data_IF_814555468913
#
_entry.id   IF_814555468913
#
_cell.length_a   1.000
_cell.length_b   1.000
_cell.length_c   1.000
_cell.angle_alpha   90.00
_cell.angle_beta   90.00
_cell.angle_gamma   90.00
#
_symmetry.space_group_name_H-M   'P 1'
#
loop_
_entity.id
_entity.type
_entity.pdbx_description
1 polymer ?
#
# COMPACT_ATOMS: atom_id res chain seq x y z
N UNK A 1 46.17 9.98 -5.19
CA UNK A 1 45.20 9.38 -5.60
C UNK A 1 44.01 8.27 -5.16
N UNK A 2 44.40 7.59 -4.55
CA UNK A 2 43.74 6.43 -3.92
C UNK A 2 42.02 6.71 -3.35
N UNK A 3 42.29 7.88 -2.34
CA UNK A 3 40.77 8.32 -1.80
C UNK A 3 40.27 9.53 -2.36
N UNK A 4 40.73 9.39 -3.29
CA UNK A 4 40.09 10.47 -4.21
C UNK A 4 38.65 9.87 -5.25
N UNK A 5 39.51 8.96 -5.87
CA UNK A 5 38.61 8.00 -6.78
C UNK A 5 37.65 7.48 -6.06
N UNK A 6 37.49 6.44 -5.00
CA UNK A 6 36.57 6.56 -4.31
C UNK A 6 35.52 7.67 -3.71
N UNK A 7 35.61 8.65 -3.35
CA UNK A 7 35.20 9.87 -3.09
C UNK A 7 34.68 10.05 -4.32
N UNK A 8 34.80 10.66 -5.51
CA UNK A 8 34.20 10.92 -6.56
C UNK A 8 32.77 9.67 -7.30
N UNK A 9 33.26 8.45 -6.73
CA UNK A 9 32.01 7.77 -6.72
C UNK A 9 30.76 7.33 -6.17
N UNK A 10 31.51 8.43 -5.14
CA UNK A 10 30.00 8.30 -3.63
C UNK A 10 29.77 9.43 -4.42
N UNK A 11 29.79 10.73 -4.90
CA UNK A 11 29.92 12.18 -5.14
C UNK A 11 28.91 12.35 -6.58
N UNK A 12 29.38 11.17 -7.31
CA UNK A 12 28.62 11.23 -8.69
C UNK A 12 27.12 10.70 -8.79
N UNK A 13 26.54 10.44 -7.98
CA UNK A 13 24.92 9.97 -7.66
C UNK A 13 24.32 11.32 -6.98
N UNK A 14 25.05 11.77 -6.46
CA UNK A 14 24.29 12.79 -5.60
C UNK A 14 23.36 14.39 -6.01
N UNK A 15 23.67 14.30 -7.79
CA UNK A 15 23.15 15.20 -8.15
C UNK A 15 22.89 14.78 -9.46
N UNK A 16 22.31 14.16 -9.51
CA UNK A 16 21.37 13.50 -10.72
C UNK A 16 19.91 13.99 -10.40
N UNK A 17 19.23 14.86 -11.23
CA UNK A 17 17.49 15.33 -11.11
C UNK A 17 16.81 14.55 -11.43
N UNK A 18 16.31 13.85 -10.01
CA UNK A 18 14.87 12.44 -10.61
C UNK A 18 13.95 13.66 -11.87
N UNK A 19 14.08 12.98 -13.16
CA UNK A 19 12.86 12.75 -14.01
C UNK A 19 12.33 11.54 -13.58
N UNK A 20 10.95 11.13 -14.07
CA UNK A 20 10.50 10.07 -13.61
C UNK A 20 10.34 8.52 -14.24
N UNK A 21 11.95 8.18 -14.34
CA UNK A 21 12.52 7.07 -15.14
C UNK A 21 13.44 6.42 -13.98
N UNK A 22 13.31 5.07 -13.32
CA UNK A 22 13.19 4.34 -12.43
C UNK A 22 15.00 4.22 -12.06
N UNK A 23 15.29 5.04 -11.08
CA UNK A 23 16.70 4.72 -10.74
C UNK A 23 16.14 3.34 -9.23
N UNK A 24 17.31 2.31 -9.61
CA UNK A 24 16.85 1.30 -8.38
C UNK A 24 18.29 0.87 -8.02
N UNK A 25 18.28 0.70 -6.51
CA UNK A 25 19.76 0.50 -6.04
C UNK A 25 19.33 -0.76 -5.06
N UNK A 26 20.17 -1.76 -4.17
CA UNK A 26 20.22 -2.56 -3.43
C UNK A 26 20.86 -3.40 -3.24
N UNK A 27 21.03 -4.30 -2.44
CA UNK A 27 22.51 -5.61 -2.10
C UNK A 27 22.07 -6.31 -2.69
N UNK A 28 23.06 -6.73 -3.52
CA UNK A 28 23.07 -8.32 -4.06
C UNK A 28 24.23 -9.04 -3.45
N UNK A 29 24.36 -10.42 -3.22
CA UNK A 29 24.60 -11.43 -2.85
C UNK A 29 25.25 -12.98 -4.10
N UNK A 30 25.64 -13.50 -3.68
CA UNK A 30 25.70 -14.50 -4.51
C UNK A 30 26.89 -15.99 -4.36
N UNK A 31 27.25 -16.81 -5.47
CA UNK A 31 28.59 -17.42 -5.71
C UNK A 31 29.55 -17.63 -6.82
N UNK A 32 30.53 -17.33 -6.69
CA UNK A 32 31.50 -17.28 -7.84
C UNK A 32 32.09 -18.55 -7.50
N UNK A 33 32.53 -18.93 -9.17
CA UNK A 33 32.63 -20.27 -9.52
C UNK A 33 33.82 -20.49 -10.19
N UNK A 34 35.11 -19.76 -9.89
CA UNK A 34 35.97 -19.23 -10.45
C UNK A 34 37.53 -20.33 -10.75
N UNK A 35 37.70 -19.88 -11.67
CA UNK A 35 39.13 -20.59 -11.81
C UNK A 35 40.42 -19.92 -12.61
N UNK A 36 41.30 -19.63 -11.24
CA UNK A 36 42.00 -18.91 -11.84
C UNK A 36 43.79 -19.38 -12.40
N UNK A 37 43.70 -19.96 -12.52
CA UNK A 37 44.82 -20.50 -13.02
C UNK A 37 44.39 -21.19 -14.61
N UNK A 38 44.80 -20.68 -15.20
CA UNK A 38 44.89 -20.88 -17.05
C UNK A 38 45.96 -22.01 -17.44
N UNK A 39 45.38 -22.87 -18.08
CA UNK A 39 46.35 -24.18 -19.07
C UNK A 39 46.40 -25.55 -17.99
N UNK A 40 46.20 -25.14 -16.46
CA UNK A 40 46.43 -26.27 -16.11
C UNK A 40 45.18 -27.37 -15.93
N UNK A 41 45.17 -28.65 -16.47
CA UNK A 41 43.92 -29.44 -16.55
C UNK A 41 43.45 -29.56 -15.15
N UNK A 42 44.38 -30.64 -14.38
CA UNK A 42 43.58 -30.77 -12.79
C UNK A 42 44.06 -29.59 -11.54
N UNK A 43 42.64 -28.68 -12.22
CA UNK A 43 42.80 -27.31 -11.34
C UNK A 43 40.56 -27.10 -11.44
N UNK A 44 40.22 -27.73 -10.18
CA UNK A 44 38.79 -27.65 -10.07
C UNK A 44 38.49 -26.14 -9.10
N UNK A 45 37.27 -24.96 -9.67
CA UNK A 45 37.03 -24.20 -9.21
C UNK A 45 36.19 -24.40 -7.94
N UNK A 46 35.96 -23.84 -7.04
CA UNK A 46 35.56 -23.65 -5.63
C UNK A 46 34.20 -22.65 -5.75
N UNK A 47 33.40 -23.30 -5.44
CA UNK A 47 32.25 -22.27 -5.16
C UNK A 47 32.30 -21.00 -3.56
N UNK A 48 32.27 -19.91 -3.57
CA UNK A 48 32.41 -18.94 -3.08
C UNK A 48 32.19 -17.65 -2.84
N UNK A 49 31.57 -17.21 -1.66
CA UNK A 49 30.70 -16.43 -1.72
C UNK A 49 30.84 -14.54 -2.40
N UNK A 50 30.17 -13.86 -2.13
CA UNK A 50 30.20 -12.43 -2.51
C UNK A 50 29.05 -11.67 -1.78
N UNK A 51 29.49 -10.46 -1.54
CA UNK A 51 28.45 -9.53 -1.23
C UNK A 51 29.10 -8.21 -1.78
N UNK A 52 27.81 -7.51 -2.59
CA UNK A 52 28.02 -6.13 -2.67
C UNK A 52 27.02 -5.51 -3.15
N UNK A 53 26.65 -3.85 -3.72
CA UNK A 53 25.25 -3.40 -3.78
C UNK A 53 25.54 -2.72 -5.61
N UNK A 54 24.15 -2.43 -5.97
CA UNK A 54 24.61 -2.39 -6.91
C UNK A 54 23.16 -1.04 -7.80
N UNK A 55 23.36 0.04 -8.44
CA UNK A 55 22.70 0.90 -9.06
C UNK A 55 22.10 0.64 -10.60
N UNK A 56 21.14 0.88 -10.62
CA UNK A 56 20.45 0.21 -12.01
C UNK A 56 19.47 1.65 -12.65
N UNK A 57 19.62 1.86 -13.74
CA UNK A 57 19.46 3.31 -14.27
C UNK A 57 18.11 2.96 -15.37
N UNK A 58 16.79 3.84 -15.64
CA UNK A 58 16.13 2.55 -16.56
C UNK A 58 16.00 3.79 -17.30
N UNK A 59 16.69 3.96 -18.46
CA UNK A 59 16.60 4.76 -19.50
C UNK A 59 15.10 4.44 -20.55
N UNK A 60 14.85 2.97 -20.74
CA UNK A 60 13.32 2.86 -21.33
C UNK A 60 13.00 1.51 -20.18
N UNK A 61 11.84 0.89 -20.73
CA UNK A 61 11.36 0.07 -20.90
C UNK A 61 12.33 -1.62 -20.92
N UNK A 62 12.82 -1.55 -21.83
CA UNK A 62 13.89 -2.35 -22.42
C UNK A 62 15.59 -2.35 -22.35
N UNK A 63 15.78 -1.05 -22.06
CA UNK A 63 17.39 -0.49 -21.80
C UNK A 63 17.00 0.10 -20.28
N UNK A 64 18.60 -0.49 -19.58
CA UNK A 64 18.88 0.17 -18.31
C UNK A 64 20.69 0.32 -18.52
N UNK A 65 21.26 1.47 -17.75
CA UNK A 65 22.41 1.14 -17.04
C UNK A 65 22.44 0.81 -15.75
N UNK A 66 23.41 0.48 -15.36
CA UNK A 66 24.44 -0.19 -14.12
C UNK A 66 25.38 -0.59 -13.88
N UNK A 67 26.02 0.05 -12.63
CA UNK A 67 27.13 0.11 -11.86
C UNK A 67 27.12 -0.71 -10.85
N UNK A 68 27.86 -2.00 -10.58
CA UNK A 68 27.82 -2.72 -9.33
C UNK A 68 29.48 -2.73 -8.58
N UNK A 69 29.19 -3.09 -7.62
CA UNK A 69 30.56 -2.69 -6.50
C UNK A 69 30.27 -3.91 -5.22
N UNK A 70 31.41 -5.19 -5.29
CA UNK A 70 31.43 -6.13 -4.79
C UNK A 70 32.57 -6.27 -3.92
N UNK A 71 32.83 -6.79 -3.24
CA UNK A 71 33.58 -7.82 -2.02
C UNK A 71 33.35 -9.07 -2.38
N UNK A 72 34.31 -9.44 -3.65
CA UNK A 72 34.11 -10.90 -3.57
C UNK A 72 35.56 -12.25 -3.07
N UNK A 73 35.09 -13.16 -2.59
CA UNK A 73 36.10 -14.50 -2.83
C UNK A 73 36.03 -15.06 -4.08
N UNK A 74 37.13 -15.60 -4.01
CA UNK A 74 37.22 -16.74 -5.25
C UNK A 74 38.11 -18.04 -4.24
N UNK A 75 37.98 -18.82 -5.29
CA UNK A 75 39.30 -19.90 -5.40
C UNK A 75 39.23 -20.93 -5.88
N UNK A 76 40.01 -21.39 -5.83
CA UNK A 76 40.39 -23.19 -6.77
C UNK A 76 41.20 -24.37 -6.30
N UNK A 77 41.06 -24.72 -6.15
CA UNK A 77 41.66 -26.14 -6.23
C UNK A 77 42.51 -27.40 -6.91
N UNK A 78 43.90 -27.72 -6.61
CA UNK A 78 44.29 -28.26 -7.47
C UNK A 78 44.16 -29.85 -7.18
N UNK A 79 43.31 -30.46 -8.15
CA UNK A 79 42.96 -31.91 -7.78
C UNK A 79 44.11 -32.72 -7.70
N UNK A 80 44.02 -34.29 -7.01
CA UNK A 80 45.25 -34.78 -6.49
C UNK A 80 46.05 -34.58 -5.51
N UNK A 81 46.02 -32.75 -5.05
CA UNK A 81 46.79 -32.23 -4.01
C UNK A 81 45.18 -31.99 -3.14
N UNK A 82 46.49 -31.64 -1.76
CA UNK A 82 45.41 -30.97 -0.67
C UNK A 82 46.04 -29.40 -0.98
N UNK A 83 46.55 -29.08 -2.15
CA UNK A 83 46.59 -27.57 -2.48
C UNK A 83 45.34 -26.53 -2.49
N UNK A 84 45.11 -25.58 -2.01
CA UNK A 84 43.98 -24.43 -2.17
C UNK A 84 44.84 -23.03 -2.35
N UNK A 85 43.50 -22.30 -3.20
CA UNK A 85 43.69 -20.93 -3.27
C UNK A 85 42.89 -19.96 -3.81
N UNK A 86 42.22 -19.67 -2.59
CA UNK A 86 42.29 -19.02 -1.86
C UNK A 86 42.52 -16.97 -2.26
N UNK A 87 41.78 -16.20 -2.79
CA UNK A 87 41.98 -14.88 -3.54
C UNK A 87 41.18 -13.88 -3.03
N UNK A 88 40.69 -12.92 -2.83
CA UNK A 88 39.84 -11.61 -2.22
C UNK A 88 40.15 -10.80 -3.62
N UNK A 89 38.76 -10.08 -3.95
CA UNK A 89 38.86 -8.80 -4.49
C UNK A 89 37.71 -8.04 -4.10
N UNK A 90 37.93 -6.91 -4.54
CA UNK A 90 37.22 -5.83 -4.98
C UNK A 90 36.23 -5.67 -6.64
N UNK A 91 35.12 -6.14 -6.86
CA UNK A 91 34.94 -6.31 -7.74
C UNK A 91 33.96 -4.83 -8.27
N UNK A 92 34.18 -4.57 -9.83
CA UNK A 92 33.54 -3.26 -10.38
C UNK A 92 32.98 -3.58 -11.34
N UNK A 93 31.82 -3.38 -12.19
CA UNK A 93 31.28 -3.41 -12.90
C UNK A 93 30.49 -2.29 -13.38
N UNK A 94 30.59 -2.18 -14.69
CA UNK A 94 29.61 -0.88 -15.47
C UNK A 94 29.29 -1.71 -16.80
N UNK A 95 27.66 -2.19 -16.85
CA UNK A 95 27.10 -2.63 -17.62
C UNK A 95 25.95 -1.96 -18.85
N UNK A 96 25.32 -2.04 -19.54
CA UNK A 96 24.14 -1.75 -20.09
C UNK A 96 23.51 -3.46 -20.45
N UNK A 97 22.50 -2.90 -19.98
CA UNK A 97 21.40 -4.24 -19.99
C UNK A 97 20.07 -4.10 -20.74
N UNK A 98 20.03 -5.32 -21.40
CA UNK A 98 18.52 -5.39 -22.57
C UNK A 98 17.50 -6.02 -22.10
N UNK A 99 16.54 -5.36 -21.26
CA UNK A 99 15.30 -6.19 -20.80
C UNK A 99 14.42 -6.90 -22.24
N UNK A 100 14.31 -8.49 -21.91
CA UNK A 100 12.77 -8.74 -22.63
C UNK A 100 11.64 -10.00 -22.43
N UNK A 101 10.47 -10.09 -22.42
CA UNK A 101 9.45 -10.95 -22.25
C UNK A 101 9.00 -10.31 -20.31
N UNK A 102 9.28 -9.24 -20.49
CA UNK A 102 9.24 -8.41 -18.83
C UNK A 102 9.69 -9.19 -17.95
N UNK A 103 10.33 -10.64 -17.98
CA UNK A 103 10.97 -11.47 -16.71
C UNK A 103 12.72 -11.60 -16.91
N UNK A 104 13.28 -11.50 -18.49
CA UNK A 104 14.27 -11.54 -19.08
C UNK A 104 15.13 -10.09 -19.02
N UNK A 105 16.78 -10.51 -18.90
CA UNK A 105 17.32 -9.13 -19.20
C UNK A 105 18.69 -10.08 -19.79
N UNK A 106 19.45 -9.61 -20.65
CA UNK A 106 20.77 -9.84 -21.05
C UNK A 106 21.59 -8.38 -20.49
N UNK A 107 22.47 -8.57 -19.89
CA UNK A 107 23.63 -7.50 -19.64
C UNK A 107 25.08 -7.97 -20.12
N UNK A 108 25.87 -6.83 -21.06
CA UNK A 108 27.31 -7.03 -21.17
C UNK A 108 27.73 -5.34 -20.95
N UNK A 109 29.06 -5.81 -20.51
CA UNK A 109 30.04 -3.92 -20.74
C UNK A 109 31.48 -4.28 -20.00
N UNK A 110 31.87 -3.67 -19.16
CA UNK A 110 32.94 -3.75 -18.45
C UNK A 110 33.23 -3.84 -17.27
N UNK A 111 34.49 -4.90 -16.64
CA UNK A 111 34.42 -5.08 -15.13
C UNK A 111 35.89 -5.06 -14.92
N UNK A 112 36.28 -4.79 -13.83
CA UNK A 112 37.59 -4.49 -13.53
C UNK A 112 37.59 -5.33 -11.87
N UNK A 113 38.31 -6.49 -11.59
CA UNK A 113 38.98 -7.42 -10.90
C UNK A 113 39.77 -6.74 -9.91
N UNK A 114 39.98 -5.66 -8.98
CA UNK A 114 41.09 -5.36 -7.90
C UNK A 114 40.77 -6.47 -6.89
N UNK A 115 42.25 -7.43 -7.00
CA UNK A 115 43.03 -8.15 -6.43
C UNK A 115 43.63 -7.43 -5.12
N UNK A 116 42.93 -7.90 -3.87
CA UNK A 116 42.92 -7.40 -2.18
C UNK A 116 44.27 -8.21 -1.90
N UNK A 117 43.96 -9.53 -1.58
CA UNK A 117 44.76 -10.56 -0.99
C UNK A 117 45.14 -12.39 -1.96
N UNK A 118 45.88 -12.79 -1.30
CA UNK A 118 46.24 -14.18 -2.14
C UNK A 118 47.09 -14.98 -1.08
N UNK A 119 46.44 -16.51 -1.04
CA UNK A 119 47.28 -17.43 -0.57
C UNK A 119 46.67 -18.62 -0.43
N UNK A 120 48.25 -18.95 -0.90
CA UNK A 120 48.00 -20.66 -0.76
C UNK A 120 47.89 -21.84 0.65
N UNK A 121 47.00 -22.06 0.65
CA UNK A 121 46.74 -23.11 1.96
C UNK A 121 46.67 -24.70 1.54
N UNK A 122 47.81 -25.44 1.88
CA UNK A 122 48.32 -26.78 2.07
C UNK A 122 48.28 -27.74 3.39
N UNK A 123 47.08 -28.63 3.11
CA UNK A 123 46.72 -29.41 4.14
C UNK A 123 47.03 -31.00 3.98
N UNK A 124 48.69 -30.99 4.51
CA UNK A 124 49.35 -32.10 4.55
C UNK A 124 48.82 -33.45 5.10
N UNK A 125 47.94 -32.73 6.30
CA UNK A 125 47.43 -33.86 7.42
C UNK A 125 46.10 -33.00 7.63
N UNK A 126 45.79 -34.13 8.78
CA UNK A 126 43.97 -33.44 9.63
C UNK A 126 45.36 -32.48 10.64
N UNK A 127 46.52 -32.44 11.22
CA UNK A 127 46.78 -31.92 12.01
C UNK A 127 47.82 -30.86 11.24
N UNK A 128 48.25 -30.70 10.34
CA UNK A 128 49.33 -29.61 10.00
C UNK A 128 48.29 -29.02 8.51
N UNK A 129 48.29 -27.71 8.63
CA UNK A 129 48.22 -26.74 7.47
C UNK A 129 48.78 -25.48 7.32
N UNK A 130 49.58 -25.42 6.12
CA UNK A 130 50.71 -24.42 5.90
C UNK A 130 49.87 -23.36 4.96
N UNK A 131 49.96 -22.22 5.12
CA UNK A 131 49.21 -20.88 4.99
C UNK A 131 50.37 -20.16 4.78
N UNK A 132 50.37 -19.60 2.97
CA UNK A 132 51.59 -19.07 2.74
C UNK A 132 51.28 -18.06 1.99
N UNK A 133 51.05 -16.32 2.32
CA UNK A 133 50.27 -15.01 1.62
C UNK A 133 51.02 -14.73 0.95
N UNK A 134 50.82 -13.77 -0.32
CA UNK A 134 51.44 -13.30 -1.45
C UNK A 134 51.37 -12.02 -1.01
N UNK A 135 52.85 -11.22 -0.80
CA UNK A 135 52.67 -10.12 -1.06
C UNK A 135 52.43 -9.23 -2.61
N UNK A 136 52.50 -9.57 -3.59
CA UNK A 136 52.07 -8.84 -4.93
C UNK A 136 51.14 -9.75 -5.27
N UNK A 137 50.11 -9.43 -5.30
CA UNK A 137 48.73 -9.96 -5.89
C UNK A 137 47.88 -8.86 -7.34
N UNK A 138 49.28 -8.00 -7.26
CA UNK A 138 48.54 -7.07 -8.73
C UNK A 138 48.76 -7.42 -9.84
N UNK A 139 49.58 -8.93 -10.44
CA UNK A 139 49.08 -10.08 -11.28
C UNK A 139 47.59 -10.43 -11.43
N UNK A 140 46.99 -10.37 -10.30
CA UNK A 140 45.74 -11.27 -10.53
C UNK A 140 44.33 -10.05 -10.71
N UNK A 141 44.82 -8.72 -10.45
CA UNK A 141 44.23 -7.42 -11.10
C UNK A 141 44.16 -7.54 -12.47
N UNK A 142 42.42 -7.65 -12.83
CA UNK A 142 42.21 -7.89 -14.35
C UNK A 142 41.26 -7.05 -14.82
N UNK A 143 41.04 -6.74 -15.87
CA UNK A 143 39.79 -6.10 -17.03
C UNK A 143 38.92 -7.15 -17.67
N UNK A 144 37.59 -7.19 -17.61
CA UNK A 144 36.88 -8.70 -17.86
C UNK A 144 35.68 -7.79 -18.61
N UNK A 145 35.44 -8.99 -19.86
CA UNK A 145 33.76 -8.55 -20.27
C UNK A 145 33.17 -9.51 -19.46
N UNK A 146 31.97 -8.68 -18.27
CA UNK A 146 31.31 -9.76 -17.66
C UNK A 146 30.09 -9.76 -18.90
N UNK A 147 29.21 -11.16 -18.91
CA UNK A 147 27.92 -11.44 -20.22
C UNK A 147 26.94 -12.34 -19.08
N UNK A 148 26.15 -11.39 -18.63
CA UNK A 148 24.95 -11.59 -17.51
C UNK A 148 23.48 -12.22 -18.35
N UNK A 149 22.90 -13.14 -17.74
CA UNK A 149 21.55 -13.51 -18.08
C UNK A 149 20.98 -13.42 -16.58
N UNK A 150 19.74 -12.74 -16.73
CA UNK A 150 18.95 -12.06 -15.46
C UNK A 150 17.43 -12.68 -15.68
N UNK A 151 17.05 -13.10 -14.52
CA UNK A 151 15.67 -13.62 -14.30
C UNK A 151 15.03 -12.81 -13.37
N UNK A 152 14.08 -12.33 -13.26
CA UNK A 152 13.44 -11.05 -12.54
C UNK A 152 11.84 -12.45 -12.29
N UNK A 153 11.97 -12.32 -10.51
CA UNK A 153 10.89 -13.20 -10.02
C UNK A 153 9.10 -11.73 -9.69
N UNK A 154 8.59 -12.46 -9.32
CA UNK A 154 7.08 -11.49 -9.03
C UNK A 154 7.55 -10.35 -8.17
N UNK A 155 8.43 -10.61 -6.98
CA UNK A 155 8.77 -9.81 -5.99
C UNK A 155 9.70 -8.86 -6.56
N UNK A 156 10.25 -8.69 -7.63
CA UNK A 156 11.03 -7.86 -8.44
C UNK A 156 12.69 -8.25 -8.53
N UNK A 157 12.46 -9.62 -7.21
CA UNK A 157 14.37 -9.95 -6.95
C UNK A 157 14.56 -10.50 -7.99
N UNK A 158 15.78 -10.69 -8.40
CA UNK A 158 16.69 -11.26 -9.81
C UNK A 158 17.44 -11.65 -9.46
N UNK A 159 17.51 -12.51 -10.28
CA UNK A 159 18.68 -14.37 -10.40
C UNK A 159 19.51 -13.54 -11.55
N UNK A 160 20.76 -13.40 -11.32
CA UNK A 160 21.80 -13.13 -12.49
C UNK A 160 22.32 -14.62 -12.63
N UNK A 161 23.08 -15.21 -13.87
CA UNK A 161 24.15 -15.76 -14.57
C UNK A 161 24.92 -14.92 -15.09
N UNK A 162 26.34 -14.96 -14.50
CA UNK A 162 27.29 -14.22 -15.53
C UNK A 162 28.68 -14.74 -15.74
N UNK A 163 28.92 -14.75 -16.99
CA UNK A 163 29.74 -15.06 -17.45
C UNK A 163 30.83 -13.82 -17.93
N UNK A 164 32.26 -13.98 -16.70
CA UNK A 164 33.16 -12.52 -17.20
C UNK A 164 34.40 -13.53 -17.93
N UNK A 165 34.63 -12.87 -19.29
CA UNK A 165 35.70 -13.11 -19.74
C UNK A 165 37.06 -12.49 -19.42
N UNK A 166 38.40 -13.04 -18.80
CA UNK A 166 39.31 -12.01 -19.05
C UNK A 166 40.29 -11.68 -20.15
N UNK A 167 40.65 -10.08 -19.58
CA UNK A 167 41.22 -9.57 -20.91
C UNK A 167 42.49 -9.60 -20.99
N UNK A 168 43.70 -10.17 -21.69
CA UNK A 168 45.13 -9.58 -21.56
C UNK A 168 45.77 -10.61 -20.91
N UNK A 169 44.90 -11.90 -20.88
CA UNK A 169 45.28 -13.20 -20.27
C UNK A 169 44.70 -13.13 -18.86
N UNK A 170 44.34 -12.63 -18.53
CA UNK A 170 43.22 -12.74 -17.28
C UNK A 170 42.18 -13.58 -17.04
N UNK A 171 41.90 -14.41 -15.85
CA UNK A 171 41.02 -15.29 -15.71
C UNK A 171 39.72 -15.48 -15.92
N UNK A 172 38.75 -16.43 -16.81
CA UNK A 172 37.53 -15.94 -16.23
C UNK A 172 36.65 -16.65 -15.27
N UNK A 173 35.27 -16.14 -15.02
CA UNK A 173 34.53 -16.43 -13.58
C UNK A 173 33.03 -16.54 -14.13
N UNK A 174 32.58 -18.00 -13.77
CA UNK A 174 31.11 -17.91 -14.00
C UNK A 174 30.42 -17.49 -12.33
N UNK A 175 29.71 -16.71 -12.39
CA UNK A 175 28.99 -16.85 -10.80
C UNK A 175 27.50 -16.21 -11.16
N UNK A 176 26.49 -16.70 -9.71
CA UNK A 176 25.18 -16.58 -9.73
C UNK A 176 25.07 -15.76 -8.91
N UNK A 177 24.11 -14.72 -9.11
CA UNK A 177 23.69 -13.70 -8.35
C UNK A 177 22.55 -13.52 -8.11
N UNK A 178 22.28 -13.11 -6.24
CA UNK A 178 20.89 -12.57 -6.59
C UNK A 178 20.73 -11.15 -6.07
N UNK A 179 19.93 -10.60 -6.17
CA UNK A 179 19.62 -8.70 -6.19
C UNK A 179 18.82 -8.63 -5.59
N UNK A 180 18.18 -7.70 -4.58
CA UNK A 180 16.80 -6.94 -4.40
C UNK A 180 16.71 -5.83 -4.12
N UNK A 181 15.92 -5.24 -5.16
CA UNK A 181 15.49 -3.78 -5.79
C UNK A 181 14.94 -2.92 -4.62
N UNK A 182 15.93 -2.05 -4.16
CA UNK A 182 15.17 -0.90 -2.92
C UNK A 182 14.34 -0.11 -4.03
N UNK A 183 13.47 -0.09 -4.22
CA UNK A 183 12.72 1.15 -4.78
C UNK A 183 12.68 2.91 -3.93
N UNK A 184 13.41 3.82 -4.38
CA UNK A 184 12.91 5.01 -4.02
C UNK A 184 11.57 5.71 -4.97
N UNK A 185 10.64 5.37 -4.08
CA UNK A 185 9.07 6.34 -4.98
C UNK A 185 9.53 7.45 -4.08
N UNK A 186 9.45 8.51 -5.06
CA UNK A 186 9.31 9.78 -4.70
C UNK A 186 8.23 9.86 -4.03
N UNK A 187 8.38 10.63 -2.83
CA UNK A 187 7.57 11.30 -1.35
C UNK A 187 6.03 11.40 -1.92
N UNK A 188 6.27 12.43 -2.69
CA UNK A 188 4.79 13.16 -3.70
C UNK A 188 3.82 11.89 -4.44
N UNK A 189 4.21 11.10 -4.57
CA UNK A 189 3.58 9.98 -5.23
C UNK A 189 2.71 8.89 -4.14
N UNK A 190 3.15 8.93 -2.89
CA UNK A 190 2.81 8.10 -1.91
C UNK A 190 0.95 8.50 -1.72
N UNK A 191 0.16 7.62 -2.02
CA UNK A 191 -0.84 8.04 -1.37
C UNK A 191 -0.80 8.18 -0.19
N UNK A 192 -1.73 9.66 0.24
CA UNK A 192 -1.94 9.61 1.95
C UNK A 192 -2.19 8.62 2.79
N UNK A 193 -1.16 8.55 3.85
CA UNK A 193 -1.49 7.44 4.68
C UNK A 193 -2.96 7.31 5.50
N UNK A 194 -4.01 5.77 5.72
CA UNK A 194 -5.07 6.02 6.03
C UNK A 194 -5.37 6.87 7.59
N UNK A 195 -4.32 7.20 7.90
CA UNK A 195 -4.38 8.37 9.36
C UNK A 195 -4.38 9.67 9.38
N UNK A 196 -3.67 9.98 8.17
CA UNK A 196 -3.50 10.97 7.92
C UNK A 196 -4.95 11.47 6.70
N UNK A 197 -5.48 10.50 5.59
CA UNK A 197 -6.69 10.86 5.92
C UNK A 197 -7.83 11.13 6.21
N UNK A 198 -7.71 10.20 7.69
CA UNK A 198 -8.49 10.00 9.40
C UNK A 198 -8.57 11.56 9.58
N UNK A 199 -7.16 11.78 9.94
CA UNK A 199 -6.65 13.40 10.50
C UNK A 199 -7.41 14.42 10.14
N UNK A 200 -7.63 14.55 8.90
CA UNK A 200 -8.08 15.97 8.16
C UNK A 200 -9.20 15.38 7.79
N UNK A 201 -10.09 14.45 7.84
CA UNK A 201 -11.61 14.23 7.82
C UNK A 201 -11.94 14.84 8.73
N UNK A 202 -11.37 14.32 10.22
CA UNK A 202 -12.08 15.09 12.03
C UNK A 202 -11.76 16.62 12.04
N UNK A 203 -11.10 16.43 11.16
CA UNK A 203 -10.57 18.82 11.06
C UNK A 203 -11.52 19.22 10.53
N UNK A 204 -11.92 18.60 9.20
CA UNK A 204 -12.96 18.70 8.71
C UNK A 204 -14.44 18.56 9.11
N UNK A 205 -14.92 17.53 9.36
CA UNK A 205 -15.98 17.43 9.88
C UNK A 205 -15.69 18.45 11.41
N UNK A 206 -14.92 18.78 12.43
CA UNK A 206 -14.97 19.84 12.99
C UNK A 206 -14.89 20.98 12.49
N UNK A 207 -14.52 21.47 11.49
CA UNK A 207 -14.43 23.02 10.78
C UNK A 207 -15.98 22.75 10.24
N UNK A 208 -16.69 22.00 9.48
CA UNK A 208 -17.53 21.78 9.08
C UNK A 208 -19.15 21.65 10.13
N UNK A 209 -20.00 20.28 9.13
CA UNK A 209 -21.32 20.26 9.59
C UNK A 209 -21.26 18.88 9.53
N UNK A 210 -22.28 18.20 10.72
CA UNK A 210 -23.05 16.98 10.51
C UNK A 210 -24.27 16.91 10.35
N UNK A 211 -24.75 16.24 8.74
CA UNK A 211 -25.96 16.32 8.38
C UNK A 211 -27.14 14.93 8.91
N UNK A 212 -27.69 14.87 9.89
CA UNK A 212 -28.57 13.73 10.37
C UNK A 212 -29.54 12.96 9.97
N UNK A 213 -29.51 12.76 8.64
CA UNK A 213 -30.48 11.48 8.00
C UNK A 213 -31.27 11.24 8.54
N UNK A 214 -32.66 12.03 8.54
CA UNK A 214 -33.71 11.25 9.43
C UNK A 214 -34.91 10.09 7.97
N UNK A 215 -34.77 8.97 8.76
CA UNK A 215 -35.69 8.09 8.01
C UNK A 215 -37.33 8.55 7.76
N UNK A 216 -37.54 7.83 6.22
CA UNK A 216 -38.94 8.15 5.74
C UNK A 216 -39.50 6.80 5.50
N UNK A 217 -40.51 6.91 5.31
CA UNK A 217 -41.20 5.28 4.77
C UNK A 217 -42.45 5.62 3.99
N UNK A 218 -42.03 6.43 2.95
CA UNK A 218 -42.92 6.78 1.46
C UNK A 218 -43.17 6.13 0.55
N UNK A 219 -42.71 4.97 0.21
CA UNK A 219 -42.83 4.12 -0.42
C UNK A 219 -44.17 3.22 0.46
N UNK A 220 -43.96 2.46 1.48
CA UNK A 220 -44.71 2.27 2.30
C UNK A 220 -46.56 2.72 2.39
N UNK A 221 -45.69 4.33 2.79
CA UNK A 221 -47.46 5.30 3.22
C UNK A 221 -48.22 5.24 1.26
N UNK A 222 -47.44 5.15 0.42
CA UNK A 222 -47.93 5.23 -0.77
C UNK A 222 -49.03 4.27 -1.07
N UNK A 223 -47.89 2.69 -0.91
CA UNK A 223 -48.85 1.81 -0.84
C UNK A 223 -49.99 1.11 0.31
N UNK A 224 -49.75 1.94 1.02
CA UNK A 224 -51.01 1.74 2.15
C UNK A 224 -52.16 3.04 1.68
N UNK A 225 -51.93 3.84 1.10
CA UNK A 225 -52.80 4.61 0.56
C UNK A 225 -53.92 4.45 -0.70
N UNK A 226 -52.72 3.90 -1.74
CA UNK A 226 -53.47 2.78 -2.63
C UNK A 226 -54.67 2.16 -2.55
N UNK A 227 -53.87 1.28 -1.31
CA UNK A 227 -54.70 0.00 -0.98
C UNK A 227 -55.91 1.06 0.54
N UNK A 228 -55.99 2.38 0.14
CA UNK A 228 -57.02 2.68 1.29
C UNK A 228 -57.06 2.32 3.06
N UNK A 229 -56.14 1.85 3.06
CA UNK A 229 -55.48 1.55 4.55
C UNK A 229 -55.27 2.72 5.08
N UNK A 230 -55.99 3.67 5.47
CA UNK A 230 -55.92 5.10 5.95
C UNK A 230 -55.19 4.88 7.56
N UNK A 231 -56.02 4.05 8.42
CA UNK A 231 -55.32 3.82 9.89
C UNK A 231 -54.10 3.54 9.70
N UNK A 232 -53.45 2.65 9.20
CA UNK A 232 -52.36 1.80 9.07
C UNK A 232 -51.66 3.03 8.67
N UNK A 233 -51.58 3.56 7.55
CA UNK A 233 -50.59 4.94 7.13
C UNK A 233 -50.56 6.15 8.16
N UNK A 234 -51.58 6.10 8.98
CA UNK A 234 -51.43 7.10 10.13
C UNK A 234 -50.54 6.46 11.18
N UNK A 235 -50.93 5.52 11.73
CA UNK A 235 -49.81 4.61 12.76
C UNK A 235 -48.50 4.79 11.86
N UNK A 236 -47.59 4.36 10.62
CA UNK A 236 -47.04 4.54 10.16
C UNK A 236 -46.29 6.18 10.18
N UNK A 237 -47.30 6.84 10.19
CA UNK A 237 -46.67 8.31 9.91
C UNK A 237 -45.93 8.46 11.41
N UNK A 238 -47.10 8.41 12.29
CA UNK A 238 -46.78 8.78 13.96
C UNK A 238 -45.63 7.78 14.18
N UNK A 239 -45.31 6.89 13.93
CA UNK A 239 -44.11 6.30 14.39
C UNK A 239 -42.78 6.31 13.98
N UNK A 240 -43.01 7.19 12.28
CA UNK A 240 -41.75 7.65 11.84
C UNK A 240 -41.61 8.95 12.41
N UNK A 241 -42.39 9.55 12.78
CA UNK A 241 -42.89 11.14 13.07
C UNK A 241 -41.79 10.74 14.93
N UNK A 242 -42.06 10.05 15.38
CA UNK A 242 -41.75 9.41 17.01
C UNK A 242 -40.13 9.38 16.92
N UNK A 243 -39.85 8.29 15.98
CA UNK A 243 -38.57 7.81 15.80
C UNK A 243 -37.41 9.39 15.19
N UNK A 244 -38.20 9.89 13.95
CA UNK A 244 -37.56 11.09 13.92
C UNK A 244 -37.29 12.24 15.10
N UNK A 245 -38.24 12.41 15.90
CA UNK A 245 -38.14 13.49 16.81
C UNK A 245 -37.20 12.66 18.28
N UNK A 246 -37.11 11.55 18.43
CA UNK A 246 -36.37 10.84 19.36
C UNK A 246 -34.86 10.83 19.22
N UNK A 247 -34.08 11.10 17.46
CA UNK A 247 -33.00 11.05 16.81
C UNK A 247 -32.74 12.85 16.87
N UNK A 248 -33.26 13.73 16.82
CA UNK A 248 -33.13 14.84 16.55
C UNK A 248 -33.06 15.04 18.58
N UNK A 249 -33.76 14.44 19.23
CA UNK A 249 -33.68 14.82 20.77
C UNK A 249 -32.23 14.70 21.39
N UNK A 250 -32.07 13.16 20.92
CA UNK A 250 -30.48 12.72 21.10
C UNK A 250 -29.59 13.57 20.75
N UNK A 251 -29.51 13.77 18.95
CA UNK A 251 -28.41 14.92 18.78
C UNK A 251 -28.24 16.13 19.43
N UNK A 252 -29.53 16.55 19.68
CA UNK A 252 -30.06 18.14 20.80
C UNK A 252 -29.62 17.93 21.84
N UNK A 253 -28.95 17.03 22.57
CA UNK A 253 -28.84 16.67 23.90
C UNK A 253 -27.27 16.21 24.02
N UNK A 254 -26.78 15.55 22.45
CA UNK A 254 -25.44 14.61 23.56
C UNK A 254 -24.50 15.16 22.60
N UNK A 255 -24.46 15.65 21.17
CA UNK A 255 -23.63 15.98 20.50
C UNK A 255 -23.32 16.93 20.23
N UNK A 256 -21.99 17.74 20.47
CA UNK A 256 -21.13 18.63 20.42
C UNK A 256 -19.52 18.80 20.22
N UNK A 257 -19.50 18.52 18.26
CA UNK A 257 -18.13 18.09 18.19
C UNK A 257 -18.41 19.37 16.57
N UNK A 258 -19.41 19.16 16.05
CA UNK A 258 -19.52 20.44 14.95
C UNK A 258 -20.93 20.75 14.93
N UNK A 259 -21.54 21.72 14.61
CA UNK A 259 -22.77 22.02 13.73
C UNK A 259 -23.17 20.77 13.26
N UNK A 260 -24.87 20.71 13.31
CA UNK A 260 -25.68 19.86 13.15
C UNK A 260 -26.91 20.05 12.44
N UNK A 261 -27.74 19.57 11.10
CA UNK A 261 -28.70 20.05 10.22
C UNK A 261 -29.34 18.69 10.54
N UNK A 262 -30.34 18.71 10.03
CA UNK A 262 -31.12 17.13 9.94
C UNK A 262 -32.18 17.52 8.41
N UNK A 263 -32.29 16.43 8.03
CA UNK A 263 -32.87 16.33 6.57
C UNK A 263 -33.89 14.80 6.20
N UNK A 264 -34.48 14.50 5.76
CA UNK A 264 -34.93 13.61 5.39
C UNK A 264 -34.85 13.05 4.27
N UNK A 265 -34.72 11.50 4.86
CA UNK A 265 -34.23 10.89 3.96
C UNK A 265 -34.38 10.58 2.19
N UNK A 266 -35.41 10.99 1.48
CA UNK A 266 -35.97 11.69 0.08
C UNK A 266 -35.39 12.58 -0.36
N UNK A 267 -34.84 13.95 0.64
CA UNK A 267 -34.32 14.99 -0.08
C UNK A 267 -32.48 14.37 -0.09
N UNK A 268 -32.18 12.98 -0.06
CA UNK A 268 -30.75 12.78 -0.64
C UNK A 268 -30.28 12.66 -1.46
N UNK A 269 -30.51 13.04 -2.37
CA UNK A 269 -30.22 13.24 -3.90
C UNK A 269 -29.85 15.09 -4.06
N UNK A 270 -30.91 15.82 -3.68
CA UNK A 270 -30.64 17.19 -3.62
C UNK A 270 -29.57 17.73 -2.46
N UNK A 271 -28.85 16.88 -1.55
CA UNK A 271 -28.00 16.73 -0.73
C UNK A 271 -26.73 16.38 -1.13
N UNK A 272 -26.70 15.41 -2.25
CA UNK A 272 -25.82 14.60 -2.83
C UNK A 272 -24.93 15.73 -3.56
N UNK A 273 -26.05 16.75 -4.36
CA UNK A 273 -26.11 17.60 -5.52
C UNK A 273 -26.16 19.39 -4.83
N UNK A 274 -25.43 19.37 -3.57
CA UNK A 274 -25.10 20.55 -2.76
C UNK A 274 -26.66 21.60 -2.80
N UNK A 275 -27.71 21.14 -2.85
CA UNK A 275 -29.34 21.68 -2.78
C UNK A 275 -29.27 21.37 -1.12
N UNK A 276 -29.18 22.78 -0.32
CA UNK A 276 -29.46 22.74 1.06
C UNK A 276 -30.81 23.01 1.60
N UNK A 277 -31.26 23.44 0.37
CA UNK A 277 -33.42 24.08 1.35
C UNK A 277 -33.99 23.51 1.83
N UNK A 278 -33.66 22.02 1.52
CA UNK A 278 -34.35 20.70 2.54
C UNK A 278 -33.81 21.07 4.10
N UNK A 279 -32.16 21.70 4.52
CA UNK A 279 -32.04 21.21 5.61
C UNK A 279 -33.05 22.10 7.12
N UNK A 280 -32.98 21.48 7.97
CA UNK A 280 -33.44 21.58 9.37
C UNK A 280 -32.84 21.85 10.49
N UNK A 281 -33.44 22.99 11.61
CA UNK A 281 -32.25 23.08 12.95
C UNK A 281 -32.80 21.66 14.06
N UNK A 282 -32.38 21.81 14.96
CA UNK A 282 -33.34 20.68 15.83
C UNK A 282 -34.30 20.94 16.69
N UNK A 283 -35.06 21.89 15.88
CA UNK A 283 -36.79 22.35 16.20
C UNK A 283 -37.45 22.48 15.14
N UNK A 284 -36.84 21.93 13.87
CA UNK A 284 -37.64 21.15 12.74
C UNK A 284 -37.93 22.49 11.96
N UNK A 285 -37.36 23.66 12.17
CA UNK A 285 -37.75 24.69 11.54
C UNK A 285 -36.62 24.92 10.36
N UNK A 286 -36.92 25.32 9.13
CA UNK A 286 -36.21 25.15 7.97
C UNK A 286 -34.71 26.05 7.99
N UNK A 287 -33.49 25.88 7.38
CA UNK A 287 -32.50 26.80 7.25
C UNK A 287 -32.18 27.18 6.04
N UNK A 288 -31.92 28.14 5.88
CA UNK A 288 -31.91 29.13 5.01
C UNK A 288 -30.29 29.46 4.98
N UNK A 289 -29.44 28.76 3.89
CA UNK A 289 -27.90 29.80 3.54
C UNK A 289 -27.98 30.69 2.85
N UNK A 290 -27.08 31.85 3.01
CA UNK A 290 -27.37 32.70 1.95
C UNK A 290 -26.33 32.68 1.13
N UNK A 291 -27.36 32.75 -0.50
CA UNK A 291 -26.49 32.40 -1.39
C UNK A 291 -25.23 33.44 -1.66
N UNK A 292 -24.15 32.02 -1.57
CA UNK A 292 -22.81 32.56 -1.47
C UNK A 292 -22.00 31.62 -0.70
N UNK A 293 -22.85 31.31 0.39
CA UNK A 293 -22.34 30.35 1.29
C UNK A 293 -22.78 28.83 1.43
N UNK A 294 -21.65 28.25 0.87
CA UNK A 294 -21.39 26.98 0.41
C UNK A 294 -21.17 26.24 1.91
N UNK A 295 -21.70 25.64 1.76
CA UNK A 295 -21.39 24.63 3.68
C UNK A 295 -19.64 23.80 2.99
N UNK A 296 -19.42 24.34 3.32
CA UNK A 296 -17.56 23.80 2.69
C UNK A 296 -17.31 22.61 2.98
N UNK A 297 -17.31 21.52 4.23
CA UNK A 297 -17.47 21.01 4.44
C UNK A 297 -18.33 19.92 5.27
N UNK A 298 -19.19 18.93 4.84
CA UNK A 298 -20.11 18.35 5.55
C UNK A 298 -19.89 16.34 5.28
N UNK A 299 -20.35 15.55 6.49
CA UNK A 299 -20.68 14.73 6.62
C UNK A 299 -21.84 13.83 7.07
N UNK A 300 -22.30 12.70 6.74
CA UNK A 300 -23.59 12.60 6.94
C UNK A 300 -23.48 11.39 7.86
N UNK A 301 -24.56 11.94 8.64
CA UNK A 301 -24.19 10.38 10.13
C UNK A 301 -26.40 9.83 9.47
N UNK A 302 -26.11 8.21 9.62
CA UNK A 302 -27.59 7.58 9.64
C UNK A 302 -27.52 6.65 10.61
N UNK A 303 -28.42 6.20 10.94
CA UNK A 303 -29.24 4.97 11.82
C UNK A 303 -29.11 4.29 11.13
N UNK A 304 -28.33 3.02 10.17
CA UNK A 304 -28.24 2.25 9.32
C UNK A 304 -27.73 0.75 9.39
N UNK A 305 -27.66 -0.38 8.49
CA UNK A 305 -27.08 -1.09 9.22
C UNK A 305 -25.60 -0.99 8.45
N UNK A 306 -24.43 -1.40 9.05
CA UNK A 306 -23.03 -1.34 9.15
C UNK A 306 -22.23 -2.41 7.77
N UNK A 307 -22.24 -1.28 6.93
CA UNK A 307 -21.49 -1.59 5.47
C UNK A 307 -19.97 -2.20 5.56
N UNK A 308 -19.87 -3.76 5.18
CA UNK A 308 -18.27 -4.11 5.84
C UNK A 308 -17.60 -2.65 4.58
N UNK A 309 -16.51 -2.85 5.68
CA UNK A 309 -15.12 -1.93 5.52
C UNK A 309 -14.70 -1.82 4.25
N UNK A 310 -15.07 -1.09 3.34
CA UNK A 310 -14.48 -1.35 1.82
C UNK A 310 -12.94 -0.68 1.62
N UNK A 311 -12.71 -0.04 2.84
CA UNK A 311 -11.20 0.04 2.36
C UNK A 311 -10.25 -1.35 2.68
N UNK A 312 -10.89 -2.52 2.88
CA UNK A 312 -10.01 -3.46 3.00
C UNK A 312 -10.23 -4.20 1.33
N UNK A 313 -11.00 -3.78 0.86
CA UNK A 313 -11.97 -4.70 -0.73
C UNK A 313 -12.25 -3.91 -1.49
N UNK A 314 -11.37 -2.69 -1.75
CA UNK A 314 -11.33 -1.63 -3.18
C UNK A 314 -10.59 -3.34 -3.74
N UNK A 315 -11.09 -3.81 -4.98
CA UNK A 315 -11.12 -4.69 -6.08
C UNK A 315 -10.51 -3.78 -7.30
N UNK A 316 -11.19 -2.76 -8.09
CA UNK A 316 -10.53 -2.33 -8.97
C UNK A 316 -11.70 -0.88 -9.10
N UNK A 317 -11.22 -0.22 -10.08
CA UNK A 317 -11.74 1.14 -10.73
C UNK A 317 -12.59 0.52 -12.15
N UNK A 318 -13.97 -0.02 -11.73
CA UNK A 318 -14.87 -0.01 -13.02
C UNK A 318 -14.88 1.23 -14.09
N UNK A 319 -14.80 1.04 -15.70
CA UNK A 319 -15.52 1.95 -16.09
C UNK A 319 -16.93 1.85 -16.40
N UNK A 320 -17.56 2.74 -16.05
CA UNK A 320 -19.68 2.12 -16.18
C UNK A 320 -20.07 3.27 -17.21
N UNK A 321 -21.48 2.99 -17.62
CA UNK A 321 -21.53 3.90 -18.60
C UNK A 321 -22.42 5.38 -17.33
N UNK A 322 -22.01 6.90 -18.28
CA UNK A 322 -22.94 7.46 -17.45
C UNK A 322 -23.98 7.46 -17.67
N UNK A 323 -24.89 8.22 -17.16
CA UNK A 323 -26.63 8.01 -17.45
C UNK A 323 -26.94 9.51 -18.37
N UNK A 324 -25.77 10.34 -18.28
CA UNK A 324 -25.98 11.39 -19.15
C UNK A 324 -25.19 11.36 -20.31
N UNK A 325 -24.67 10.05 -20.89
CA UNK A 325 -23.93 9.22 -21.67
C UNK A 325 -22.09 9.76 -21.42
N UNK A 326 -21.97 9.14 -22.08
CA UNK A 326 -20.31 9.16 -21.78
C UNK A 326 -19.75 7.09 -20.49
N UNK A 327 -18.44 7.95 -20.27
CA UNK A 327 -17.62 6.97 -19.22
C UNK A 327 -17.21 7.75 -17.80
N UNK A 328 -17.68 6.84 -16.70
CA UNK A 328 -17.37 7.33 -15.83
C UNK A 328 -16.42 6.11 -14.93
N UNK A 329 -15.22 6.67 -14.01
CA UNK A 329 -14.85 5.96 -13.25
C UNK A 329 -15.56 5.64 -11.91
N UNK A 330 -16.15 4.31 -11.80
CA UNK A 330 -16.66 3.82 -10.36
C UNK A 330 -15.73 3.30 -9.61
N UNK A 331 -15.80 2.99 -8.47
CA UNK A 331 -14.90 2.21 -7.16
C UNK A 331 -15.83 1.18 -6.92
N UNK A 332 -15.13 -0.48 -7.48
CA UNK A 332 -16.09 -1.63 -7.09
C UNK A 332 -15.03 -2.20 -5.73
N UNK A 333 -15.95 -2.36 -5.01
CA UNK A 333 -15.99 -3.17 -3.52
C UNK A 333 -15.87 -4.38 -3.14
N UNK A 334 -15.54 -5.33 -2.69
CA UNK A 334 -15.97 -6.66 -2.82
C UNK A 334 -16.88 -6.84 -1.82
N UNK A 335 -17.62 -7.81 -2.72
CA UNK A 335 -19.01 -8.16 -1.58
C UNK A 335 -18.40 -9.51 -1.12
N UNK A 336 -17.98 -9.84 0.65
CA UNK A 336 -17.37 -10.94 1.69
C UNK A 336 -18.68 -10.52 2.49
N UNK A 337 -18.73 -11.52 2.90
CA UNK A 337 -20.11 -11.65 4.08
C UNK A 337 -18.90 -11.71 5.53
N UNK A 338 -18.61 -10.43 5.76
CA UNK A 338 -18.49 -10.08 7.57
C UNK A 338 -19.37 -9.76 7.60
N UNK A 339 -20.57 -10.44 8.42
CA UNK A 339 -21.63 -10.78 8.82
C UNK A 339 -21.76 -9.68 10.52
N UNK A 340 -21.62 -8.33 10.08
CA UNK A 340 -22.36 -7.41 10.48
C UNK A 340 -23.39 -6.58 10.36
N UNK A 341 -24.85 -7.29 10.04
CA UNK A 341 -25.89 -6.84 9.98
C UNK A 341 -26.25 -6.33 11.08
N UNK A 342 -25.43 -5.48 12.11
CA UNK A 342 -26.34 -5.14 12.91
C UNK A 342 -26.37 -3.37 12.65
N UNK A 343 -27.39 -3.08 13.06
CA UNK A 343 -27.81 -1.06 12.88
C UNK A 343 -26.81 -0.59 13.96
N UNK A 344 -26.32 0.51 13.42
CA UNK A 344 -25.80 0.95 13.92
C UNK A 344 -25.77 2.89 13.66
N UNK A 345 -25.22 3.88 14.25
CA UNK A 345 -25.06 5.61 13.95
C UNK A 345 -23.69 5.05 13.20
N UNK A 346 -23.94 5.01 11.60
CA UNK A 346 -22.75 5.28 10.57
C UNK A 346 -23.11 7.03 10.16
N UNK A 347 -21.16 6.82 10.04
CA UNK A 347 -20.59 8.69 9.45
C UNK A 347 -20.79 8.17 7.77
N UNK A 348 -20.90 9.33 7.16
CA UNK A 348 -20.61 8.57 5.40
C UNK A 348 -19.63 10.17 5.04
N UNK A 349 -19.11 10.54 3.58
CA UNK A 349 -18.74 11.61 3.21
C UNK A 349 -20.31 11.95 2.27
N UNK A 350 -20.03 13.19 1.61
CA UNK A 350 -20.62 13.67 0.69
C UNK A 350 -21.44 12.96 -0.45
N UNK A 351 -20.58 12.12 -0.93
CA UNK A 351 -21.36 11.03 -1.39
C UNK A 351 -21.62 9.68 -1.46
N UNK A 352 -22.48 10.37 0.16
CA UNK A 352 -23.16 8.75 0.94
C UNK A 352 -22.54 7.71 1.16
N UNK A 353 -20.55 7.30 1.20
CA UNK A 353 -19.85 6.20 0.92
C UNK A 353 -19.81 6.46 2.21
N UNK A 354 -19.71 5.08 3.30
CA UNK A 354 -19.38 4.85 4.64
C UNK A 354 -17.97 5.22 4.57
N UNK A 355 -17.69 6.01 5.53
CA UNK A 355 -16.12 6.28 6.17
C UNK A 355 -15.45 4.91 6.67
N UNK A 356 -13.61 4.89 6.77
CA UNK A 356 -13.65 3.98 6.94
C UNK A 356 -12.66 3.92 8.28
N UNK A 357 -11.87 3.33 8.78
CA UNK A 357 -11.09 2.75 9.26
C UNK A 357 -9.33 3.62 9.19
N UNK A 358 -8.77 4.28 10.01
CA UNK A 358 -9.08 4.67 11.14
C UNK A 358 -9.83 6.02 11.78
N UNK A 359 -10.52 6.16 10.95
CA UNK A 359 -11.67 7.29 11.12
C UNK A 359 -12.83 6.71 12.19
N UNK A 360 -13.51 7.59 12.57
CA UNK A 360 -14.08 6.72 14.17
C UNK A 360 -15.94 6.60 13.31
N UNK A 361 -16.02 5.98 12.33
CA UNK A 361 -17.02 6.25 11.52
C UNK A 361 -18.55 5.63 11.75
N UNK A 362 -18.74 4.91 12.76
CA UNK A 362 -19.53 3.70 13.44
C UNK A 362 -19.44 4.18 15.10
N UNK A 363 -20.92 3.29 15.59
CA UNK A 363 -20.69 3.67 16.88
C UNK A 363 -22.27 2.44 16.74
N UNK A 364 -21.80 0.99 16.97
CA UNK A 364 -23.00 0.22 17.37
C UNK A 364 -24.80 0.40 18.17
N UNK A 365 -25.28 1.02 17.66
CA UNK A 365 -26.79 1.08 18.48
C UNK A 365 -27.18 -0.17 19.06
N UNK A 366 -27.29 -0.48 20.48
CA UNK A 366 -27.41 -1.88 21.26
C UNK A 366 -28.63 -2.16 20.81
N UNK A 367 -28.62 -3.17 19.95
CA UNK A 367 -29.81 -4.09 20.33
C UNK A 367 -29.47 -5.59 20.89
N UNK A 368 -29.96 -5.72 21.82
CA UNK A 368 -29.65 -7.13 21.88
C UNK A 368 -29.90 -8.06 21.23
N UNK A 369 -28.53 -9.07 20.99
CA UNK A 369 -29.50 -9.89 19.58
C UNK A 369 -30.25 -11.11 19.78
N UNK A 370 -31.52 -10.68 19.34
CA UNK A 370 -32.70 -12.24 19.64
C UNK A 370 -32.34 -12.80 18.04
N UNK A 371 -31.37 -13.72 18.70
CA UNK A 371 -30.82 -14.99 17.52
C UNK A 371 -31.61 -16.12 18.04
N UNK A 372 -32.88 -16.63 18.38
CA UNK A 372 -33.19 -17.59 19.35
C UNK A 372 -34.38 -18.13 18.22
N UNK A 373 -35.20 -17.21 18.05
CA UNK A 373 -36.64 -17.63 17.22
C UNK A 373 -36.77 -16.62 15.96
N UNK A 374 -36.43 -17.75 14.66
CA UNK A 374 -37.00 -16.65 13.20
C UNK A 374 -38.12 -16.74 12.94
N UNK A 375 -38.87 -17.54 13.07
CA UNK A 375 -40.44 -17.91 12.74
C UNK A 375 -41.24 -17.05 13.76
N UNK A 376 -41.50 -16.52 14.42
CA UNK A 376 -41.82 -15.07 15.31
C UNK A 376 -41.54 -13.85 14.59
N UNK A 377 -40.55 -13.70 13.58
CA UNK A 377 -39.91 -12.36 13.15
C UNK A 377 -41.49 -12.04 12.03
N UNK A 378 -41.76 -12.56 11.38
CA UNK A 378 -43.03 -12.30 10.02
C UNK A 378 -44.29 -11.80 11.10
N UNK A 379 -44.56 -12.21 12.28
CA UNK A 379 -45.46 -11.33 13.12
C UNK A 379 -44.95 -10.18 13.61
N UNK A 380 -44.33 -9.78 13.55
CA UNK A 380 -43.21 -8.34 14.24
C UNK A 380 -42.71 -7.12 13.38
N UNK A 381 -43.20 -7.75 11.72
CA UNK A 381 -42.21 -6.83 11.16
C UNK A 381 -42.84 -5.65 10.91
N UNK A 382 -44.26 -5.18 11.11
CA UNK A 382 -44.44 -3.86 11.43
C UNK A 382 -43.62 -3.43 12.65
N UNK A 383 -43.31 -3.98 13.64
CA UNK A 383 -42.75 -3.37 14.72
C UNK A 383 -41.39 -2.61 14.96
N UNK A 384 -40.59 -3.95 13.97
CA UNK A 384 -38.78 -4.13 14.05
C UNK A 384 -38.06 -2.54 14.51
N UNK A 385 -38.89 -1.42 13.84
CA UNK A 385 -38.61 0.30 13.98
C UNK A 385 -38.03 0.35 15.48
N UNK A 386 -39.23 -0.19 16.35
CA UNK A 386 -39.64 0.34 17.28
C UNK A 386 -39.03 -0.55 18.56
N UNK A 387 -37.94 -1.43 18.56
CA UNK A 387 -37.22 -1.83 19.58
C UNK A 387 -36.37 -1.09 19.98
N UNK A 388 -36.70 -0.40 21.16
CA UNK A 388 -35.92 0.93 21.61
C UNK A 388 -34.08 0.57 22.07
N UNK A 389 -33.73 1.69 20.62
CA UNK A 389 -32.87 2.38 20.14
C UNK A 389 -32.23 3.14 21.49
N UNK A 390 -31.55 3.36 22.24
CA UNK A 390 -30.85 4.83 22.92
C UNK A 390 -30.47 5.10 21.68
N UNK A 391 -30.82 6.21 21.12
CA UNK A 391 -30.37 7.12 20.38
C UNK A 391 -29.63 8.11 21.28
N UNK A 392 -29.70 8.20 22.67
CA UNK A 392 -29.27 9.20 23.17
C UNK A 392 -27.24 8.95 23.88
N UNK A 393 -27.95 7.66 24.00
CA UNK A 393 -26.50 6.59 24.36
C UNK A 393 -25.05 6.33 23.08
N UNK A 394 -25.81 5.94 22.16
CA UNK A 394 -25.39 6.12 20.81
C UNK A 394 -25.08 7.26 20.44
N UNK A 395 -25.07 8.28 20.29
CA UNK A 395 -24.71 10.05 19.95
C UNK A 395 -23.91 10.14 20.69
N UNK A 396 -24.05 9.96 21.98
CA UNK A 396 -23.02 10.29 22.99
C UNK A 396 -21.99 9.37 23.06
N UNK A 397 -21.92 8.09 22.82
CA UNK A 397 -20.54 7.27 22.49
C UNK A 397 -19.98 8.06 21.27
N UNK A 398 -20.88 8.55 20.46
CA UNK A 398 -20.06 8.94 19.14
C UNK A 398 -19.15 10.23 19.26
N UNK A 399 -19.88 11.51 19.72
CA UNK A 399 -19.50 12.21 20.69
C UNK A 399 -18.28 11.83 21.04
N UNK A 400 -17.98 11.33 22.03
CA UNK A 400 -16.95 11.26 23.23
C UNK A 400 -15.91 10.42 22.01
N UNK A 401 -16.38 9.32 21.04
CA UNK A 401 -15.23 8.85 20.04
C UNK A 401 -14.89 10.28 19.17
N UNK A 402 -14.80 10.94 18.67
CA UNK A 402 -14.61 12.09 17.81
C UNK A 402 -14.13 13.48 18.76
N UNK A 403 -13.95 13.40 20.18
CA UNK A 403 -13.53 14.21 20.87
C UNK A 403 -12.12 13.52 21.34
N UNK A 404 -12.10 12.37 21.14
CA UNK A 404 -11.30 11.30 21.40
C UNK A 404 -9.97 11.59 20.78
N UNK A 405 -10.41 11.19 19.05
CA UNK A 405 -9.36 11.38 18.06
C UNK A 405 -9.32 12.70 17.65
N UNK A 406 -9.75 13.96 18.09
CA UNK A 406 -9.50 15.44 17.28
C UNK A 406 -9.15 15.90 18.64
N UNK A 407 -8.51 15.42 19.85
CA UNK A 407 -7.70 16.05 20.86
C UNK A 407 -6.36 15.56 20.68
N UNK A 408 -5.72 14.93 19.18
CA UNK A 408 -4.56 14.20 19.25
C UNK A 408 -3.78 15.36 18.17
N UNK A 409 -3.75 16.21 18.70
CA UNK A 409 -2.84 17.38 18.20
C UNK A 409 -1.23 17.08 18.94
#
# INVERSE_FOLDING_TARGET
>A
MRRLLILILLLGFAKMTVGQRGYSFGPMAGLNFSKVSKGVEDVSGTARPFIGFYGQYHSTKFLSAELNAAYSMRGERFDQTTLRFESNFIDAHALLRIHFLNAFSFSSGIGYYYALSARAINRESTQSVFERDFEDVSSLTQMVVPLELGFQFHNEATLHFTYGIGLNGGFNNAAVTFRFPIRVTPTEQRPPSRRMVAMNQIRDLRRGALLVRLPTSQPLITALNERGATDKTQEVIRAVETENRAIVSAFKANYSFSEVYFFYSNYSEDIRNGNFSSLMNADFDNVSFVRGDSLPDFFIAEFANLKPDTARYYIDTRIEPDPNGGLRRVKRYGDSDIGADFRALVIKDHNFVQLCDPFPYYVRSFKKSYRETPEELIFLFPLLPFLNIDHAITVSKLNNKLRRFGNVE
#
